data_IF_004819006824
#
_entry.id   IF_004819006824
#
_cell.length_a   1.000
_cell.length_b   1.000
_cell.length_c   1.000
_cell.angle_alpha   90.00
_cell.angle_beta   90.00
_cell.angle_gamma   90.00
#
_symmetry.space_group_name_H-M   'P 1'
#
loop_
_entity.id
_entity.type
_entity.pdbx_description
1 polymer ?
#
# COMPACT_ATOMS: atom_id res chain seq x y z
N UNK A 1 45.08 71.33 -44.74
CA UNK A 1 44.07 72.27 -45.62
C UNK A 1 42.96 72.14 -45.22
N UNK A 2 42.66 72.87 -43.85
CA UNK A 2 41.44 72.94 -43.14
C UNK A 2 40.60 73.58 -43.90
N UNK A 3 39.18 72.83 -44.73
CA UNK A 3 38.19 73.23 -44.90
C UNK A 3 36.86 73.39 -43.87
N UNK A 4 36.91 74.81 -42.89
CA UNK A 4 35.61 75.13 -42.58
C UNK A 4 34.49 75.42 -43.29
N UNK A 5 33.87 74.26 -43.23
CA UNK A 5 32.37 74.40 -43.94
C UNK A 5 31.71 75.01 -42.58
N UNK A 6 31.05 76.62 -42.89
CA UNK A 6 30.15 77.02 -42.01
C UNK A 6 29.18 77.21 -42.60
N UNK A 7 28.15 76.26 -42.16
CA UNK A 7 26.44 75.83 -42.38
C UNK A 7 26.18 76.93 -41.78
N UNK A 8 25.26 78.00 -42.59
CA UNK A 8 24.35 78.69 -42.13
C UNK A 8 23.26 78.16 -41.69
N UNK A 9 23.17 77.58 -40.69
CA UNK A 9 21.71 76.57 -39.88
C UNK A 9 20.29 77.61 -39.97
N UNK A 10 19.50 77.67 -40.78
CA UNK A 10 18.33 78.01 -41.28
C UNK A 10 17.37 77.22 -40.16
N UNK A 11 16.50 77.83 -39.53
CA UNK A 11 15.74 77.12 -38.79
C UNK A 11 14.77 75.89 -39.61
N UNK A 12 14.72 75.94 -40.71
CA UNK A 12 13.67 75.65 -41.80
C UNK A 12 14.55 73.95 -41.69
N UNK A 13 15.94 73.67 -41.79
CA UNK A 13 16.45 72.13 -42.04
C UNK A 13 16.76 71.35 -40.12
N UNK A 14 16.72 71.96 -39.34
CA UNK A 14 16.29 71.44 -38.13
C UNK A 14 14.96 70.87 -37.99
N UNK A 15 14.20 71.95 -38.38
CA UNK A 15 12.47 70.80 -38.22
C UNK A 15 12.70 69.69 -39.36
N UNK A 16 13.22 69.74 -40.34
CA UNK A 16 13.67 68.69 -41.37
C UNK A 16 13.97 67.82 -41.02
N UNK A 17 15.19 67.84 -40.06
CA UNK A 17 16.31 66.74 -39.37
C UNK A 17 15.55 66.03 -38.38
N UNK A 18 14.74 67.05 -37.40
CA UNK A 18 13.72 66.39 -36.29
C UNK A 18 12.80 65.37 -37.09
N UNK A 19 11.65 65.51 -38.01
CA UNK A 19 10.80 65.22 -38.54
C UNK A 19 11.28 63.61 -39.60
N UNK A 20 12.76 63.19 -40.06
CA UNK A 20 12.92 62.35 -40.19
C UNK A 20 13.39 61.52 -39.30
N UNK A 21 14.17 62.46 -38.41
CA UNK A 21 14.28 61.81 -37.04
C UNK A 21 13.47 60.64 -36.69
N UNK A 22 12.48 61.39 -36.06
CA UNK A 22 10.82 60.99 -35.92
C UNK A 22 10.31 59.83 -36.59
N UNK A 23 10.60 60.05 -37.65
CA UNK A 23 9.71 59.07 -38.74
C UNK A 23 10.86 57.32 -38.72
N UNK A 24 12.15 57.86 -38.48
CA UNK A 24 13.47 56.74 -38.40
C UNK A 24 12.56 56.08 -37.13
N UNK A 25 12.79 56.43 -36.13
CA UNK A 25 12.91 56.20 -34.55
C UNK A 25 11.05 55.63 -34.92
N UNK A 26 10.47 55.64 -35.52
CA UNK A 26 9.17 55.22 -35.20
C UNK A 26 9.21 53.55 -36.17
N UNK A 27 9.26 53.88 -37.18
CA UNK A 27 9.79 52.36 -37.88
C UNK A 27 10.14 51.61 -37.31
N UNK A 28 11.45 52.36 -36.77
CA UNK A 28 12.52 51.38 -36.19
C UNK A 28 11.52 50.37 -34.53
N UNK A 29 10.56 51.20 -33.93
CA UNK A 29 9.58 50.39 -32.91
C UNK A 29 8.55 49.56 -33.80
N UNK A 30 7.85 50.26 -35.09
CA UNK A 30 7.38 49.26 -35.80
C UNK A 30 7.54 47.54 -35.88
N UNK A 31 8.84 48.19 -36.87
CA UNK A 31 9.52 46.82 -36.25
C UNK A 31 9.79 45.50 -35.79
N UNK A 32 9.92 46.34 -34.85
CA UNK A 32 10.34 45.72 -32.82
C UNK A 32 9.20 44.77 -32.58
N UNK A 33 7.60 45.48 -33.05
CA UNK A 33 6.42 45.08 -32.14
C UNK A 33 6.25 43.33 -33.07
N UNK A 34 6.11 43.07 -33.71
CA UNK A 34 5.66 41.45 -34.28
C UNK A 34 6.04 40.72 -33.68
N UNK A 35 5.48 40.35 -32.39
CA UNK A 35 5.71 38.91 -31.80
C UNK A 35 6.66 38.12 -30.70
N UNK A 36 6.35 38.99 -29.39
CA UNK A 36 6.68 37.35 -28.62
C UNK A 36 6.10 36.54 -28.39
N UNK A 37 4.97 35.68 -29.13
CA UNK A 37 4.55 34.75 -28.37
C UNK A 37 5.14 34.18 -29.75
N UNK A 38 6.27 33.43 -29.11
CA UNK A 38 7.34 32.33 -29.72
C UNK A 38 6.05 31.17 -29.53
N UNK A 39 5.90 30.50 -30.38
CA UNK A 39 5.48 29.15 -30.64
C UNK A 39 6.05 28.18 -29.71
N UNK A 40 4.24 28.05 -28.39
CA UNK A 40 4.72 26.87 -27.30
C UNK A 40 4.11 25.42 -28.48
N UNK A 41 4.81 24.39 -28.06
CA UNK A 41 4.98 23.12 -28.32
C UNK A 41 3.80 23.04 -27.91
N UNK A 42 2.53 22.66 -28.68
CA UNK A 42 1.35 22.40 -27.73
C UNK A 42 0.80 20.83 -29.08
N UNK A 43 0.41 20.23 -28.34
CA UNK A 43 -0.35 18.80 -28.89
C UNK A 43 -1.50 18.21 -29.01
N UNK A 44 -2.02 17.96 -29.55
CA UNK A 44 -3.86 17.53 -29.42
C UNK A 44 -3.72 16.50 -28.85
N UNK A 45 -4.83 16.59 -27.27
CA UNK A 45 -5.08 15.89 -26.41
C UNK A 45 -6.57 15.38 -26.74
N UNK A 46 -6.45 13.91 -26.80
CA UNK A 46 -7.60 13.29 -27.15
C UNK A 46 -8.21 12.68 -25.45
N UNK A 47 -9.74 12.97 -25.30
CA UNK A 47 -9.97 12.32 -24.20
C UNK A 47 -10.12 10.59 -24.17
N UNK A 48 -9.54 9.34 -23.34
CA UNK A 48 -9.65 8.25 -23.77
C UNK A 48 -9.98 7.44 -21.94
N UNK A 49 -10.75 6.59 -22.09
CA UNK A 49 -10.68 5.41 -20.90
C UNK A 49 -9.47 5.45 -20.24
N UNK A 50 -8.80 5.43 -19.28
CA UNK A 50 -7.47 5.11 -18.61
C UNK A 50 -7.54 4.28 -17.25
N UNK A 51 -7.31 2.77 -17.71
CA UNK A 51 -7.57 2.03 -16.46
C UNK A 51 -5.77 1.92 -16.12
N UNK A 52 -5.90 2.25 -14.49
CA UNK A 52 -4.72 1.71 -13.69
C UNK A 52 -4.29 0.72 -13.37
N UNK A 53 -3.17 -0.08 -13.32
CA UNK A 53 -3.73 -1.63 -12.39
C UNK A 53 -2.38 -1.10 -11.81
N UNK A 54 -2.74 -1.33 -10.57
CA UNK A 54 -1.54 -1.81 -8.90
C UNK A 54 -1.20 -2.72 -8.91
N UNK A 55 -0.24 -3.74 -9.32
CA UNK A 55 0.02 -4.46 -8.74
C UNK A 55 0.83 -4.68 -7.24
N UNK A 56 0.33 -5.08 -6.54
CA UNK A 56 1.35 -5.63 -5.14
C UNK A 56 1.67 -7.13 -5.43
N UNK A 57 2.83 -7.15 -4.79
CA UNK A 57 3.42 -8.28 -4.27
C UNK A 57 3.08 -9.15 -2.64
N UNK A 58 2.55 -9.79 -2.51
CA UNK A 58 2.41 -9.80 -0.73
C UNK A 58 2.53 -11.73 -0.93
N UNK A 59 2.75 -12.43 0.20
CA UNK A 59 2.75 -13.56 0.77
C UNK A 59 1.81 -14.46 0.85
N UNK A 60 1.20 -15.45 0.70
CA UNK A 60 0.46 -16.37 1.22
C UNK A 60 0.55 -16.68 2.45
N UNK A 61 -0.16 -16.94 3.51
CA UNK A 61 0.12 -17.06 4.95
C UNK A 61 -1.67 -17.59 5.40
N UNK A 62 -1.10 -19.16 6.07
CA UNK A 62 -2.71 -19.41 6.55
C UNK A 62 -3.50 -18.42 7.25
N UNK A 63 -4.70 -18.52 7.51
CA UNK A 63 -5.47 -17.23 8.21
C UNK A 63 -5.62 -18.04 9.83
N UNK A 64 -5.51 -19.15 9.93
CA UNK A 64 -5.44 -19.73 11.02
C UNK A 64 -4.68 -21.10 10.94
N UNK A 65 -3.58 -20.68 12.44
CA UNK A 65 -2.65 -22.19 12.65
C UNK A 65 -3.00 -22.72 13.58
N UNK A 66 -3.25 -24.17 13.80
CA UNK A 66 -3.34 -24.32 14.94
C UNK A 66 -1.82 -25.24 16.02
N UNK A 67 -1.49 -25.47 16.60
CA UNK A 67 -0.45 -26.52 16.71
C UNK A 67 -1.04 -27.06 18.16
N UNK A 68 -1.16 -28.14 17.53
CA UNK A 68 -1.91 -29.47 18.94
C UNK A 68 -0.68 -30.23 19.32
N UNK A 69 -0.62 -30.19 20.75
CA UNK A 69 0.42 -30.67 21.76
C UNK A 69 -0.18 -31.84 22.35
N UNK A 70 0.44 -32.95 22.63
CA UNK A 70 0.01 -33.58 23.93
C UNK A 70 0.43 -32.97 25.32
N UNK A 71 -0.74 -33.21 26.20
CA UNK A 71 0.08 -32.92 27.78
C UNK A 71 1.21 -34.08 28.54
N UNK A 72 0.81 -35.26 28.04
CA UNK A 72 1.58 -36.68 28.86
C UNK A 72 2.45 -37.14 27.27
N UNK A 73 3.57 -37.73 27.95
CA UNK A 73 3.99 -38.62 27.07
C UNK A 73 3.60 -39.39 26.92
N UNK A 74 2.88 -39.76 25.94
CA UNK A 74 2.41 -41.46 25.93
C UNK A 74 2.63 -42.41 24.54
N UNK A 75 2.50 -43.66 24.40
CA UNK A 75 2.41 -44.24 22.90
C UNK A 75 1.19 -43.34 21.85
N UNK A 76 1.73 -43.45 20.84
CA UNK A 76 0.79 -42.90 19.96
C UNK A 76 0.13 -44.42 19.36
N UNK A 77 -1.28 -44.81 19.73
CA UNK A 77 -2.15 -45.83 18.81
C UNK A 77 -2.22 -45.45 17.67
N UNK A 78 -3.27 -43.94 17.13
CA UNK A 78 -3.59 -43.99 15.90
C UNK A 78 -2.90 -42.37 15.40
N UNK A 79 -2.37 -42.36 14.48
CA UNK A 79 -2.41 -40.78 13.88
C UNK A 79 -2.71 -40.72 12.57
N UNK A 80 -3.38 -39.36 11.98
CA UNK A 80 -3.70 -39.23 11.09
C UNK A 80 -2.70 -39.31 9.85
N UNK A 81 -3.00 -39.37 8.68
CA UNK A 81 -1.70 -39.64 7.38
C UNK A 81 -1.53 -37.75 7.46
N UNK A 82 -0.34 -37.83 7.17
CA UNK A 82 0.40 -36.41 7.16
C UNK A 82 -0.06 -35.64 5.56
N UNK A 83 -0.83 -34.58 5.87
CA UNK A 83 -0.79 -33.78 4.32
C UNK A 83 -2.43 -33.86 4.37
N UNK A 84 -3.13 -34.79 5.22
CA UNK A 84 -4.42 -35.13 4.71
C UNK A 84 -5.38 -33.88 5.41
N UNK A 85 -6.48 -33.79 4.64
CA UNK A 85 -7.83 -32.62 5.41
C UNK A 85 -8.62 -33.22 6.59
N UNK A 86 -8.28 -32.28 7.41
CA UNK A 86 -9.25 -32.50 8.20
C UNK A 86 -10.48 -31.55 8.88
N UNK A 87 -11.33 -31.91 9.77
CA UNK A 87 -12.44 -31.15 9.77
C UNK A 87 -12.15 -30.52 11.76
N UNK A 88 -12.86 -29.64 12.11
CA UNK A 88 -13.42 -29.38 13.60
C UNK A 88 -13.88 -30.55 13.96
N UNK A 89 -13.04 -31.57 15.25
CA UNK A 89 -13.67 -32.20 16.03
C UNK A 89 -13.14 -33.69 15.13
N UNK A 90 -12.63 -33.78 14.25
CA UNK A 90 -12.21 -35.06 13.80
C UNK A 90 -10.63 -35.75 14.44
N UNK A 91 -10.68 -37.05 14.55
CA UNK A 91 -9.58 -37.61 15.54
C UNK A 91 -8.15 -37.47 15.10
N UNK A 92 -7.19 -36.50 15.84
CA UNK A 92 -6.51 -36.36 14.79
C UNK A 92 -5.03 -38.02 15.66
N UNK A 93 -5.06 -37.77 16.65
CA UNK A 93 -4.30 -37.97 17.16
C UNK A 93 -5.33 -39.50 18.46
N UNK A 94 -4.84 -40.85 18.58
CA UNK A 94 -5.06 -41.34 19.91
C UNK A 94 -3.95 -41.97 20.46
N UNK A 95 -3.63 -41.47 21.67
CA UNK A 95 -2.60 -41.70 22.44
C UNK A 95 -3.51 -42.80 23.81
N UNK A 96 -2.22 -43.84 23.93
CA UNK A 96 -2.69 -44.96 24.92
C UNK A 96 -3.33 -43.86 26.46
N UNK A 97 -4.43 -45.06 26.82
CA UNK A 97 -5.42 -44.52 27.89
C UNK A 97 -5.56 -45.12 29.14
N UNK A 98 -5.17 -46.57 28.92
CA UNK A 98 -5.70 -47.69 29.41
C UNK A 98 -5.46 -47.54 31.11
N UNK A 99 -4.13 -46.81 31.16
CA UNK A 99 -3.98 -46.85 32.81
C UNK A 99 -4.87 -45.64 33.52
N UNK A 100 -5.45 -44.95 32.53
CA UNK A 100 -6.36 -43.57 33.42
C UNK A 100 -7.28 -44.59 33.35
N UNK A 101 -8.09 -45.27 32.21
CA UNK A 101 -9.17 -45.95 32.46
C UNK A 101 -9.03 -47.00 34.03
N UNK A 102 -8.49 -47.44 33.90
CA UNK A 102 -8.57 -47.73 35.15
C UNK A 102 -8.09 -46.95 36.39
N UNK A 103 -7.46 -46.17 36.92
CA UNK A 103 -7.05 -45.31 37.52
C UNK A 103 -8.33 -44.27 37.67
N UNK A 104 -9.29 -43.91 37.19
CA UNK A 104 -10.70 -43.22 36.82
C UNK A 104 -11.28 -44.18 37.56
N UNK A 105 -11.64 -45.44 37.28
CA UNK A 105 -12.68 -46.35 37.74
C UNK A 105 -12.58 -46.37 39.16
N UNK A 106 -11.20 -46.80 39.74
CA UNK A 106 -10.90 -46.98 40.86
C UNK A 106 -11.06 -45.72 42.17
N UNK A 107 -10.69 -44.55 41.11
CA UNK A 107 -11.59 -43.12 41.90
C UNK A 107 -12.54 -43.32 41.95
N UNK A 108 -13.67 -43.49 40.75
CA UNK A 108 -15.12 -43.40 41.23
C UNK A 108 -15.55 -44.59 41.86
N UNK A 109 -14.90 -45.55 41.92
CA UNK A 109 -15.61 -46.93 42.85
C UNK A 109 -15.14 -46.54 44.78
N UNK A 110 -14.21 -45.20 44.83
CA UNK A 110 -13.26 -45.27 45.83
C UNK A 110 -14.66 -43.73 46.70
N UNK A 111 -15.13 -42.99 45.54
CA UNK A 111 -15.87 -42.29 45.79
C UNK A 111 -17.78 -42.26 46.32
N UNK A 112 -17.52 -43.68 45.01
CA UNK A 112 -18.97 -44.16 45.67
C UNK A 112 -19.05 -45.33 47.01
N UNK A 113 -18.17 -46.17 47.20
CA UNK A 113 -18.02 -46.29 49.05
C UNK A 113 -18.21 -45.15 50.43
N UNK A 114 -17.31 -44.13 49.71
CA UNK A 114 -17.55 -42.87 50.60
C UNK A 114 -18.89 -42.39 50.42
N UNK A 115 -19.47 -42.43 49.34
CA UNK A 115 -20.97 -41.59 49.66
C UNK A 115 -21.57 -43.01 50.09
N UNK A 116 -21.55 -43.96 50.18
CA UNK A 116 -22.57 -45.14 50.97
C UNK A 116 -22.10 -44.82 52.20
N UNK A 117 -20.88 -44.75 52.72
CA UNK A 117 -20.73 -44.74 53.96
C UNK A 117 -21.25 -43.29 55.02
N UNK A 118 -20.99 -42.06 54.09
CA UNK A 118 -21.75 -41.05 54.84
C UNK A 118 -23.03 -41.34 54.41
N UNK A 119 -23.89 -41.64 53.49
CA UNK A 119 -25.51 -41.91 53.69
C UNK A 119 -25.91 -43.06 55.29
N UNK A 120 -24.40 -43.88 54.98
CA UNK A 120 -25.25 -44.76 56.21
C UNK A 120 -24.98 -43.60 57.60
N UNK A 121 -23.83 -43.52 57.70
CA UNK A 121 -23.30 -42.18 58.41
C UNK A 121 -24.67 -41.29 59.18
N UNK A 122 -25.50 -40.97 58.21
CA UNK A 122 -26.51 -39.95 58.25
C UNK A 122 -28.15 -40.20 58.96
N UNK A 123 -27.89 -41.96 58.49
CA UNK A 123 -29.59 -42.27 59.07
C UNK A 123 -29.11 -43.44 60.43
N UNK A 124 -28.12 -43.38 60.41
CA UNK A 124 -27.46 -44.43 61.61
C UNK A 124 -28.13 -42.67 63.05
#
# INVERSE_FOLDING_TARGET
>A
MDGKFKFKLNKFHIIIGVLVFSAIAWAIIAMNSESRFRNALTSEVRKGDLTVVVSEVGELVAQDQATISAINDKQILFLAEEGSYVHEGDTVVILESQKYVISSDEANSSVRVAQAEYEKAQNE
#
